data_IF_943765257524
#
_entry.id   IF_943765257524
#
_cell.length_a   1.000
_cell.length_b   1.000
_cell.length_c   1.000
_cell.angle_alpha   90.00
_cell.angle_beta   90.00
_cell.angle_gamma   90.00
#
_symmetry.space_group_name_H-M   'P 1'
#
loop_
_entity.id
_entity.type
_entity.pdbx_description
1 polymer ?
#
# COMPACT_ATOMS: atom_id res chain seq x y z
N UNK A 1 -5.91 21.59 10.53
CA UNK A 1 -4.75 20.61 10.90
C UNK A 1 -4.70 19.24 10.07
N UNK A 2 -3.84 19.05 8.90
CA UNK A 2 -3.83 18.15 7.94
C UNK A 2 -3.15 16.85 8.64
N UNK A 3 -4.40 15.85 8.31
CA UNK A 3 -3.40 14.51 8.63
C UNK A 3 -3.83 13.20 7.37
N UNK A 4 -2.55 12.79 7.02
CA UNK A 4 -2.38 11.74 5.67
C UNK A 4 -1.69 11.07 6.29
N UNK A 5 -2.55 9.66 5.75
CA UNK A 5 -1.65 8.32 6.31
C UNK A 5 -2.08 7.21 5.10
N UNK A 6 -1.50 6.40 5.28
CA UNK A 6 -1.72 4.98 4.82
C UNK A 6 -2.67 3.99 5.72
N UNK A 7 -2.85 2.75 4.56
CA UNK A 7 -4.33 2.00 5.12
C UNK A 7 -3.76 1.98 6.37
N UNK A 8 -2.70 1.31 6.93
CA UNK A 8 -2.03 0.66 8.15
C UNK A 8 -1.54 1.74 8.96
N UNK A 9 -2.36 2.89 8.96
CA UNK A 9 -2.07 4.17 10.12
C UNK A 9 -0.64 4.74 9.86
N UNK A 10 0.62 4.10 9.20
CA UNK A 10 1.52 4.69 8.52
C UNK A 10 1.34 6.29 8.53
N UNK A 11 1.88 7.00 8.31
CA UNK A 11 2.39 8.28 8.46
C UNK A 11 2.80 8.44 6.86
N UNK A 12 2.35 9.58 5.72
CA UNK A 12 3.24 10.11 4.84
C UNK A 12 3.72 10.77 4.96
N UNK A 13 4.65 10.18 6.20
CA UNK A 13 5.90 11.11 6.65
C UNK A 13 7.06 12.03 6.09
N UNK A 14 7.64 13.19 5.79
CA UNK A 14 8.04 13.83 4.59
C UNK A 14 7.07 14.09 3.16
N UNK A 15 6.33 13.89 2.36
CA UNK A 15 5.32 14.21 1.74
C UNK A 15 5.61 16.13 1.89
N UNK A 16 5.65 16.48 0.91
CA UNK A 16 5.37 18.20 0.75
C UNK A 16 4.04 17.90 1.15
N UNK A 17 3.02 19.00 1.24
CA UNK A 17 1.83 19.46 1.42
C UNK A 17 1.50 20.68 0.45
N UNK A 18 0.33 20.98 -0.12
CA UNK A 18 0.08 22.40 -0.81
C UNK A 18 -1.30 22.42 -0.62
N UNK A 19 -1.61 23.98 -0.29
CA UNK A 19 -2.93 24.19 0.15
C UNK A 19 -3.25 25.46 0.04
N UNK A 20 -4.48 25.36 -0.82
CA UNK A 20 -5.10 26.77 -2.10
C UNK A 20 -5.99 27.18 -0.80
N UNK A 21 -5.79 28.29 -0.52
CA UNK A 21 -6.79 28.94 0.57
C UNK A 21 -7.92 29.60 -0.58
N UNK A 22 -8.75 30.24 0.08
CA UNK A 22 -10.20 30.79 -0.67
C UNK A 22 -9.61 32.19 -0.79
N UNK A 23 -8.46 33.07 -0.50
CA UNK A 23 -8.15 34.32 -1.06
C UNK A 23 -7.43 33.85 -2.06
N UNK A 24 -6.66 32.73 -2.52
CA UNK A 24 -6.21 32.55 -3.26
C UNK A 24 -4.54 32.54 -3.39
N UNK A 25 -4.28 32.42 -2.13
CA UNK A 25 -2.91 32.34 -1.60
C UNK A 25 -2.80 30.75 -1.69
N UNK A 26 -1.24 30.17 -1.01
CA UNK A 26 -0.86 29.25 -1.31
C UNK A 26 0.03 29.03 0.32
N UNK A 27 0.24 28.03 0.78
CA UNK A 27 0.53 27.72 1.59
C UNK A 27 1.23 25.95 1.25
N UNK A 28 2.50 25.66 1.49
CA UNK A 28 3.25 24.82 1.41
C UNK A 28 4.19 24.02 2.81
N UNK A 29 4.38 22.88 2.95
CA UNK A 29 5.51 22.44 3.80
C UNK A 29 5.21 20.73 3.85
N UNK A 30 6.23 20.50 5.20
CA UNK A 30 6.62 18.75 4.94
C UNK A 30 5.42 18.53 6.51
N UNK A 31 5.07 17.02 5.82
CA UNK A 31 4.55 16.40 6.94
C UNK A 31 5.47 15.76 7.69
N UNK A 32 4.78 15.80 8.70
CA UNK A 32 5.22 15.29 10.12
C UNK A 32 5.88 13.34 10.14
N UNK A 33 6.82 12.58 10.86
CA UNK A 33 6.79 11.64 11.36
C UNK A 33 5.54 10.58 11.10
N UNK A 34 4.19 10.92 11.12
CA UNK A 34 2.89 10.41 11.71
C UNK A 34 2.09 10.89 10.60
N UNK A 35 2.84 11.80 9.56
CA UNK A 35 1.92 12.02 8.37
C UNK A 35 1.21 13.47 8.52
N UNK A 36 1.52 14.25 9.68
CA UNK A 36 0.52 15.63 10.08
C UNK A 36 1.63 16.99 9.26
N UNK A 37 0.21 17.95 9.66
CA UNK A 37 0.98 19.24 9.56
C UNK A 37 -0.20 20.53 9.81
N UNK A 38 0.49 21.08 10.88
CA UNK A 38 -0.60 22.61 11.16
C UNK A 38 -0.18 23.49 10.09
N UNK A 39 -1.39 24.25 9.81
CA UNK A 39 -1.37 25.28 8.83
C UNK A 39 -2.43 26.22 9.19
N UNK A 40 -1.34 27.65 10.27
CA UNK A 40 -2.17 28.78 10.72
C UNK A 40 -2.29 29.70 9.96
N UNK A 41 -2.98 30.50 10.31
CA UNK A 41 -3.73 31.94 9.68
C UNK A 41 -4.51 31.74 8.66
N UNK A 42 -5.31 30.59 8.59
CA UNK A 42 -6.35 30.14 7.43
C UNK A 42 -7.44 31.36 7.39
N UNK A 43 -7.71 31.74 6.29
CA UNK A 43 -8.59 32.84 6.41
C UNK A 43 -10.09 31.85 5.99
N UNK A 44 -11.22 32.40 6.32
CA UNK A 44 -12.34 31.88 6.52
C UNK A 44 -12.76 31.11 4.95
N UNK A 45 -13.30 29.95 4.59
CA UNK A 45 -13.55 29.65 3.33
C UNK A 45 -13.10 27.97 2.78
N UNK A 46 -12.98 27.61 1.71
CA UNK A 46 -12.71 26.41 0.99
C UNK A 46 -10.99 26.51 1.01
N UNK A 47 -10.45 24.88 1.32
CA UNK A 47 -8.99 24.60 1.06
C UNK A 47 -9.30 23.68 0.20
N UNK A 48 -8.44 23.76 -0.42
CA UNK A 48 -8.00 22.77 -1.18
C UNK A 48 -6.21 22.19 -1.28
N UNK A 49 -6.45 20.98 -1.01
CA UNK A 49 -4.94 20.18 -0.25
C UNK A 49 -4.84 19.45 -1.21
N UNK A 50 -3.77 19.27 -1.71
CA UNK A 50 -2.80 18.36 -2.31
C UNK A 50 -1.46 17.62 -1.26
N UNK A 51 -1.74 16.52 -1.92
CA UNK A 51 -0.21 15.41 -1.09
C UNK A 51 1.05 15.28 -2.22
N UNK A 52 2.11 15.45 -2.37
CA UNK A 52 3.35 14.99 -2.86
C UNK A 52 3.73 13.53 -2.24
N UNK A 53 4.24 12.55 -3.25
CA UNK A 53 4.71 11.28 -3.39
C UNK A 53 5.58 11.21 -1.61
N UNK A 54 5.68 9.96 -1.11
CA UNK A 54 6.58 9.62 -0.07
C UNK A 54 7.97 10.18 -0.42
N UNK A 55 8.92 11.05 0.36
CA UNK A 55 10.52 10.85 -0.18
C UNK A 55 10.93 9.40 0.09
N UNK A 56 11.74 9.67 -0.89
CA UNK A 56 12.90 7.99 -1.57
C UNK A 56 11.85 6.97 -1.78
N UNK A 57 12.74 6.06 -1.69
CA UNK A 57 11.93 4.71 -2.37
C UNK A 57 11.40 3.60 -1.61
N UNK A 58 10.57 3.09 -2.38
CA UNK A 58 9.21 2.37 -1.88
C UNK A 58 10.59 0.68 -1.06
N UNK A 59 10.64 0.71 0.31
CA UNK A 59 10.44 -0.74 1.03
C UNK A 59 10.23 -1.66 1.42
N UNK A 60 9.83 -2.82 1.50
CA UNK A 60 9.26 -4.08 1.85
C UNK A 60 9.26 -3.61 3.25
N UNK A 61 8.43 -3.69 4.31
CA UNK A 61 8.38 -3.86 5.27
C UNK A 61 8.49 -5.27 5.97
N UNK A 62 7.50 -6.02 5.37
CA UNK A 62 7.97 -7.45 5.51
C UNK A 62 8.54 -8.06 5.19
N UNK A 63 9.27 -8.71 5.03
CA UNK A 63 11.02 -9.59 4.77
C UNK A 63 10.71 -11.02 4.73
N UNK A 64 9.64 -11.09 4.96
CA UNK A 64 9.44 -13.00 5.06
C UNK A 64 9.31 -13.31 4.04
N UNK A 65 10.21 -14.74 3.42
CA UNK A 65 10.26 -15.54 2.18
C UNK A 65 9.06 -15.59 2.34
N UNK A 66 8.42 -15.40 0.95
CA UNK A 66 7.21 -16.51 0.51
C UNK A 66 7.59 -17.88 0.52
N UNK A 67 7.30 -18.82 1.36
CA UNK A 67 7.50 -20.43 1.22
C UNK A 67 7.32 -21.11 0.40
N UNK A 68 7.90 -21.66 -0.79
CA UNK A 68 7.93 -22.22 -1.92
C UNK A 68 8.08 -21.44 -3.09
N UNK A 69 8.62 -20.09 -2.46
CA UNK A 69 8.70 -19.26 -3.96
C UNK A 69 10.01 -19.71 -4.78
N UNK A 70 9.61 -20.14 -5.77
CA UNK A 70 10.87 -20.09 -6.98
C UNK A 70 10.69 -19.09 -7.74
N UNK A 71 11.64 -18.01 -8.18
CA UNK A 71 11.61 -16.97 -9.24
C UNK A 71 11.84 -17.74 -10.54
N UNK A 72 12.35 -18.76 -10.76
CA UNK A 72 12.45 -19.62 -12.34
C UNK A 72 12.11 -20.79 -11.78
N UNK A 73 10.26 -21.73 -12.09
CA UNK A 73 10.27 -22.95 -11.62
C UNK A 73 10.79 -23.84 -13.26
N UNK A 74 11.23 -24.83 -12.89
CA UNK A 74 10.95 -25.76 -14.49
C UNK A 74 10.03 -25.95 -14.09
N UNK A 75 9.57 -26.14 -16.17
CA UNK A 75 8.84 -26.92 -16.96
C UNK A 75 8.16 -28.35 -15.89
N UNK A 76 9.09 -29.11 -15.75
CA UNK A 76 8.98 -30.40 -14.72
C UNK A 76 7.88 -30.31 -13.41
N UNK A 77 8.55 -29.06 -12.59
CA UNK A 77 7.81 -28.85 -11.27
C UNK A 77 6.69 -28.13 -11.53
N UNK A 78 6.38 -27.25 -12.56
CA UNK A 78 4.77 -26.64 -12.98
C UNK A 78 3.59 -28.11 -13.09
N UNK A 79 4.36 -28.65 -14.11
CA UNK A 79 3.58 -30.38 -14.86
C UNK A 79 3.24 -31.00 -13.14
N UNK A 80 4.19 -30.87 -12.38
CA UNK A 80 3.98 -31.63 -10.92
C UNK A 80 2.98 -31.18 -10.66
N UNK A 81 2.61 -29.71 -9.92
CA UNK A 81 2.07 -28.92 -8.74
C UNK A 81 0.66 -28.82 -10.48
N UNK A 82 0.40 -28.74 -11.17
CA UNK A 82 -0.99 -29.24 -12.19
C UNK A 82 -1.26 -30.46 -11.95
N UNK A 83 -0.55 -32.06 -11.89
CA UNK A 83 -0.93 -33.26 -11.43
C UNK A 83 -1.15 -33.01 -9.66
N UNK A 84 -0.63 -32.87 -9.06
CA UNK A 84 -0.86 -32.62 -7.60
C UNK A 84 -2.62 -32.07 -6.91
N UNK A 85 -3.21 -30.95 -8.15
CA UNK A 85 -4.11 -29.96 -7.75
C UNK A 85 -5.49 -30.55 -8.35
N UNK A 86 -4.80 -31.12 -9.32
CA UNK A 86 -5.76 -31.76 -10.51
C UNK A 86 -6.39 -33.13 -9.94
N UNK A 87 -5.39 -33.76 -9.39
CA UNK A 87 -5.42 -35.30 -8.70
C UNK A 87 -6.52 -35.62 -7.72
N UNK A 88 -6.48 -34.22 -7.44
CA UNK A 88 -7.75 -34.05 -5.70
C UNK A 88 -9.27 -34.11 -5.42
N UNK A 89 -9.55 -33.92 -7.12
CA UNK A 89 -10.84 -34.18 -7.47
C UNK A 89 -10.92 -35.49 -7.46
N UNK A 90 -10.63 -36.38 -7.19
CA UNK A 90 -11.32 -38.08 -6.96
C UNK A 90 -11.21 -38.18 -5.13
N UNK A 91 -12.74 -38.13 -5.25
CA UNK A 91 -12.87 -38.63 -3.85
C UNK A 91 -13.02 -40.01 -3.79
N UNK A 92 -12.60 -40.21 -2.80
CA UNK A 92 -12.26 -42.24 -2.56
C UNK A 92 -13.43 -42.65 -1.80
N UNK A 93 -15.19 -42.67 -2.37
CA UNK A 93 -15.86 -43.44 -1.70
C UNK A 93 -17.12 -43.67 -2.49
N UNK A 94 -17.23 -44.53 -3.35
CA UNK A 94 -18.39 -45.57 -3.20
C UNK A 94 -18.34 -46.89 -3.52
N UNK A 95 -18.05 -47.80 -2.84
CA UNK A 95 -18.26 -49.65 -2.62
C UNK A 95 -19.54 -49.87 -3.48
N UNK A 96 -19.10 -51.15 -4.06
CA UNK A 96 -19.59 -51.99 -4.10
C UNK A 96 -21.43 -51.79 -4.32
N UNK A 97 -22.12 -52.55 -4.98
CA UNK A 97 -23.61 -53.37 -5.29
C UNK A 97 -23.14 -53.94 -6.45
#
# INVERSE_FOLDING_TARGET
>A
MLDHRYHDDEGLAGAQYFAKLADGSQRQGTLDAQGRAVIEGIPPGPVQVSFGPMPGAFERKDKTPTPGHDPNPTEAKLASLVDKYLSTETDPEAKSA
#
